data_IF_843304969916
#
_entry.id   IF_843304969916
#
_cell.length_a   1.000
_cell.length_b   1.000
_cell.length_c   1.000
_cell.angle_alpha   90.00
_cell.angle_beta   90.00
_cell.angle_gamma   90.00
#
_symmetry.space_group_name_H-M   'P 1'
#
loop_
_entity.id
_entity.type
_entity.pdbx_description
1 polymer ?
#
# COMPACT_ATOMS: atom_id res chain seq x y z
N UNK A 1 1.33 -19.26 10.35
CA UNK A 1 0.31 -18.68 10.03
C UNK A 1 -0.55 -17.67 8.78
N UNK A 2 -1.22 -18.42 8.27
CA UNK A 2 -1.56 -18.07 6.68
C UNK A 2 -2.58 -16.54 7.58
N UNK A 3 -1.96 -14.96 6.90
CA UNK A 3 -2.92 -14.08 7.32
C UNK A 3 -3.95 -13.89 6.04
N UNK A 4 -4.99 -14.56 6.20
CA UNK A 4 -6.55 -14.77 5.33
C UNK A 4 -7.05 -13.31 5.00
N UNK A 5 -5.70 -12.37 4.51
CA UNK A 5 -6.80 -10.90 3.99
C UNK A 5 -6.61 -10.78 2.40
N UNK A 6 -7.98 -10.78 2.12
CA UNK A 6 -8.17 -10.98 1.05
C UNK A 6 -8.06 -9.29 0.05
N UNK A 7 -7.71 -8.43 0.74
CA UNK A 7 -7.54 -7.01 0.31
C UNK A 7 -6.60 -6.21 1.37
N UNK A 8 -5.67 -5.22 0.87
CA UNK A 8 -4.58 -4.34 1.53
C UNK A 8 -4.73 -3.18 0.76
N UNK A 9 -4.18 -2.05 1.34
CA UNK A 9 -4.68 -0.73 1.47
C UNK A 9 -2.99 -0.16 1.27
N UNK A 10 -2.78 1.16 0.54
CA UNK A 10 -1.95 1.83 0.31
C UNK A 10 -2.51 3.36 0.56
N UNK A 11 -1.64 4.16 1.51
CA UNK A 11 -1.58 5.54 1.64
C UNK A 11 -1.11 5.90 0.54
N UNK A 12 -1.64 7.14 -0.11
CA UNK A 12 -1.06 8.10 -1.36
C UNK A 12 -1.06 9.45 -0.23
N UNK A 13 0.03 10.19 -0.90
CA UNK A 13 -0.12 11.40 -0.67
C UNK A 13 -0.93 12.34 -1.76
N UNK A 14 -1.89 13.28 -1.71
CA UNK A 14 -2.55 13.94 -2.62
C UNK A 14 -1.49 13.93 -4.28
N UNK A 15 -0.89 14.75 -3.91
CA UNK A 15 -0.08 14.65 -5.50
C UNK A 15 0.73 13.38 -6.10
N UNK A 16 1.04 12.31 -5.08
CA UNK A 16 1.36 11.24 -5.34
C UNK A 16 0.43 10.13 -6.15
N UNK A 17 -0.91 10.67 -5.61
CA UNK A 17 -1.90 10.21 -6.02
C UNK A 17 -2.42 10.49 -7.33
N UNK A 18 -2.37 11.49 -7.48
CA UNK A 18 -2.73 12.11 -8.35
C UNK A 18 -1.76 11.66 -9.92
N UNK A 19 -0.25 11.76 -9.91
CA UNK A 19 0.64 11.20 -10.61
C UNK A 19 0.04 9.68 -11.11
N UNK A 20 -0.10 8.53 -9.60
CA UNK A 20 -0.53 7.43 -10.28
C UNK A 20 -2.00 7.13 -11.28
N UNK A 21 -2.81 8.14 -11.00
CA UNK A 21 -4.00 8.12 -11.87
C UNK A 21 -3.57 8.23 -13.24
N UNK A 22 -2.85 9.52 -13.17
CA UNK A 22 -2.65 10.14 -15.04
C UNK A 22 -1.17 8.87 -15.20
N UNK A 23 -0.54 8.65 -14.63
CA UNK A 23 0.23 7.45 -15.00
C UNK A 23 -0.19 6.07 -15.64
N UNK A 24 -1.27 6.20 -14.84
CA UNK A 24 -1.79 4.38 -14.66
C UNK A 24 -0.92 3.67 -13.69
N UNK A 25 0.09 3.74 -13.51
CA UNK A 25 1.09 2.61 -12.84
C UNK A 25 1.89 3.74 -11.55
N UNK A 26 1.83 2.79 -10.92
CA UNK A 26 2.94 3.42 -10.11
C UNK A 26 4.17 2.43 -9.30
N UNK A 27 4.97 2.90 -9.46
CA UNK A 27 6.56 2.33 -9.10
C UNK A 27 7.25 2.44 -7.54
N UNK A 28 6.40 3.06 -6.92
CA UNK A 28 7.05 3.10 -5.09
C UNK A 28 7.02 4.59 -5.29
N UNK A 29 7.53 5.35 -4.19
CA UNK A 29 7.89 6.37 -3.61
C UNK A 29 9.16 6.55 -3.31
N UNK A 30 10.06 7.09 -2.49
CA UNK A 30 11.46 7.33 -2.17
C UNK A 30 11.55 6.09 -1.39
N UNK A 31 10.63 5.61 -0.50
CA UNK A 31 10.67 4.87 0.75
C UNK A 31 10.59 3.16 0.22
N UNK A 32 9.58 3.02 -0.47
CA UNK A 32 9.60 1.75 -1.91
C UNK A 32 10.53 1.29 -2.56
N UNK A 33 11.45 2.79 -2.81
CA UNK A 33 12.49 2.35 -4.40
C UNK A 33 13.51 1.90 -3.10
N UNK A 34 13.59 2.62 -1.83
CA UNK A 34 15.04 2.18 -0.93
C UNK A 34 15.21 0.94 0.01
N UNK A 35 13.59 0.32 -0.11
CA UNK A 35 13.17 -1.01 0.45
C UNK A 35 13.16 -1.91 -0.91
N UNK A 36 13.00 -1.37 -2.23
CA UNK A 36 12.90 -2.72 -2.88
C UNK A 36 11.37 -2.89 -3.12
N UNK A 37 10.44 -2.71 -2.45
CA UNK A 37 8.96 -3.10 -2.36
C UNK A 37 7.89 -1.97 -2.46
N UNK A 38 6.95 -2.38 -2.76
CA UNK A 38 5.74 -1.29 -2.35
C UNK A 38 5.34 -1.83 -0.77
N UNK A 39 4.98 -0.51 0.17
CA UNK A 39 4.32 -1.22 1.80
C UNK A 39 3.15 -0.84 1.06
N UNK A 40 2.45 -1.49 1.45
CA UNK A 40 0.77 -1.84 2.01
C UNK A 40 0.60 -1.99 3.76
N UNK A 41 -0.72 -2.01 3.76
CA UNK A 41 -1.05 -2.29 4.83
C UNK A 41 -2.62 -2.95 4.66
N UNK A 42 -2.49 -4.04 6.02
CA UNK A 42 -4.33 -4.27 6.23
C UNK A 42 -5.51 -3.44 6.91
N UNK A 43 -6.60 -3.57 6.90
CA UNK A 43 -7.25 -3.10 7.72
C UNK A 43 -7.21 -2.70 8.58
N UNK A 44 -6.94 -3.18 9.69
CA UNK A 44 -6.17 -3.13 10.91
C UNK A 44 -5.06 -2.67 11.28
N UNK A 45 -3.91 -2.28 9.93
CA UNK A 45 -2.76 -1.82 10.11
C UNK A 45 -2.57 -0.15 9.67
N UNK A 46 -3.71 0.17 8.75
CA UNK A 46 -3.37 1.77 8.59
C UNK A 46 -3.71 2.94 9.24
N UNK A 47 -4.72 2.43 10.13
CA UNK A 47 -4.82 3.47 11.43
C UNK A 47 -3.22 3.91 11.53
N UNK A 48 -2.55 2.80 12.04
CA UNK A 48 -0.88 3.05 12.68
C UNK A 48 -0.14 3.10 11.81
N UNK A 49 -0.31 3.31 10.70
CA UNK A 49 0.58 3.65 9.28
C UNK A 49 0.39 5.01 9.16
N UNK A 50 -0.91 5.72 9.22
CA UNK A 50 -1.29 7.01 9.06
C UNK A 50 -0.37 8.03 10.14
N UNK A 51 -0.82 7.22 11.55
CA UNK A 51 -0.52 7.93 12.59
C UNK A 51 1.02 8.04 12.50
N UNK A 52 1.49 6.85 12.40
CA UNK A 52 3.26 6.91 11.96
C UNK A 52 3.92 8.04 10.89
N UNK A 53 3.57 8.09 9.67
CA UNK A 53 3.78 8.19 8.65
C UNK A 53 3.53 9.31 7.89
N UNK A 54 1.88 9.70 8.39
CA UNK A 54 1.36 10.67 7.42
C UNK A 54 0.79 11.76 8.32
N UNK A 55 1.08 11.94 9.72
CA UNK A 55 0.05 12.94 10.96
C UNK A 55 -0.14 14.10 10.04
N UNK A 56 1.08 14.71 9.77
CA UNK A 56 1.17 16.32 9.23
C UNK A 56 0.52 16.08 7.71
N UNK A 57 0.46 15.13 7.00
CA UNK A 57 -0.03 15.24 5.34
C UNK A 57 -1.71 15.29 5.80
N UNK A 58 -1.97 16.28 5.02
CA UNK A 58 -3.73 16.22 4.19
C UNK A 58 -3.85 16.47 3.29
N UNK A 59 -5.34 16.30 3.05
CA UNK A 59 -6.03 15.48 1.43
C UNK A 59 -5.39 13.62 1.25
N UNK A 60 -4.97 13.09 2.33
CA UNK A 60 -4.48 11.99 2.04
C UNK A 60 -5.57 10.92 0.74
N UNK A 61 -5.07 9.89 0.38
CA UNK A 61 -6.18 8.86 -0.67
C UNK A 61 -5.42 7.60 0.41
N UNK A 62 -6.61 6.55 0.88
CA UNK A 62 -6.34 5.39 1.04
C UNK A 62 -7.29 4.47 0.03
N UNK A 63 -6.40 3.73 -0.68
CA UNK A 63 -7.01 3.11 -1.69
C UNK A 63 -6.43 1.42 -1.72
N UNK A 64 -7.80 0.67 -2.05
CA UNK A 64 -8.15 -0.77 -1.65
C UNK A 64 -7.45 -1.82 -2.80
N UNK A 65 -6.65 -2.24 -2.66
CA UNK A 65 -6.30 -3.43 -3.73
C UNK A 65 -6.95 -4.96 -3.10
N UNK A 66 -7.10 -5.83 -4.61
CA UNK A 66 -7.23 -7.26 -4.02
C UNK A 66 -5.90 -7.78 -3.88
N UNK A 67 -6.08 -9.32 -3.11
CA UNK A 67 -4.43 -9.56 -2.91
C UNK A 67 -4.48 -10.75 -3.94
N UNK A 68 -5.48 -10.97 -4.49
CA UNK A 68 -5.92 -12.01 -6.07
C UNK A 68 -4.61 -11.46 -7.33
N UNK A 69 -4.83 -9.52 -7.28
CA UNK A 69 -4.86 -8.76 -8.46
C UNK A 69 -2.85 -9.05 -8.27
N UNK A 70 -2.58 -8.89 -7.20
CA UNK A 70 -1.00 -9.16 -6.65
C UNK A 70 -0.25 -10.28 -6.28
N UNK A 71 -1.31 -11.05 -6.37
CA UNK A 71 -1.15 -12.73 -6.59
C UNK A 71 0.88 -12.67 -5.96
N UNK A 72 1.79 -13.64 -6.50
CA UNK A 72 2.92 -14.00 -6.42
C UNK A 72 3.52 -12.87 -5.71
N UNK A 73 3.58 -11.54 -6.17
CA UNK A 73 4.28 -10.98 -5.90
C UNK A 73 4.06 -9.90 -4.55
N UNK A 74 3.21 -9.82 -3.86
CA UNK A 74 2.59 -10.21 -2.38
C UNK A 74 3.23 -11.07 -1.54
N UNK A 75 4.06 -10.19 -0.67
CA UNK A 75 4.70 -11.20 0.45
C UNK A 75 3.70 -10.91 2.08
N UNK A 76 3.54 -11.22 2.80
CA UNK A 76 3.45 -11.08 4.18
C UNK A 76 4.68 -11.07 5.05
N UNK A 77 5.34 -10.18 5.54
CA UNK A 77 6.93 -10.19 5.84
C UNK A 77 6.80 -9.22 7.45
N UNK A 78 7.61 -10.02 7.97
CA UNK A 78 7.62 -9.18 9.40
C UNK A 78 8.39 -8.04 9.49
N UNK A 79 7.50 -7.13 10.36
CA UNK A 79 7.93 -5.60 10.23
C UNK A 79 8.07 -4.69 11.49
N UNK A 80 7.37 -3.84 11.96
CA UNK A 80 7.21 -3.73 13.35
C UNK A 80 6.44 -4.45 13.78
N UNK A 81 6.46 -4.25 15.88
CA UNK A 81 5.54 -4.46 16.55
C UNK A 81 5.53 -6.23 15.86
N UNK A 82 6.31 -6.84 15.56
CA UNK A 82 6.61 -8.42 15.48
C UNK A 82 5.48 -8.81 14.45
N UNK A 83 4.32 -7.55 13.81
CA UNK A 83 3.31 -7.84 12.81
C UNK A 83 3.66 -8.39 11.54
N UNK A 84 3.09 -8.68 10.92
CA UNK A 84 3.03 -8.91 9.35
C UNK A 84 2.60 -8.18 8.60
N UNK A 85 3.34 -7.47 7.96
CA UNK A 85 2.89 -6.59 6.85
C UNK A 85 3.07 -6.81 5.21
N UNK A 86 1.82 -6.34 4.62
CA UNK A 86 2.01 -6.83 3.19
C UNK A 86 3.22 -5.96 2.22
N UNK A 87 3.97 -6.46 1.85
CA UNK A 87 4.72 -6.00 0.78
C UNK A 87 4.65 -6.15 -0.65
N UNK A 88 4.78 -5.22 -1.31
CA UNK A 88 4.51 -5.54 -2.95
C UNK A 88 5.55 -5.74 -3.46
N UNK A 89 6.13 -6.89 -4.33
CA UNK A 89 7.40 -6.25 -5.24
C UNK A 89 7.20 -6.41 -6.53
N UNK A 90 6.51 -4.96 -6.93
CA UNK A 90 6.45 -5.08 -8.24
C UNK A 90 5.47 -3.43 -8.40
N UNK A 91 4.98 -3.33 -9.66
CA UNK A 91 4.29 -2.05 -9.76
C UNK A 91 2.62 -2.47 -9.60
N UNK A 92 2.07 -1.31 -8.97
CA UNK A 92 0.58 -1.19 -9.15
C UNK A 92 0.36 -0.51 -10.46
N UNK A 93 -1.28 -0.83 -10.71
CA UNK A 93 -1.97 -0.21 -11.61
C UNK A 93 -2.66 0.25 -11.09
N UNK A 94 -3.29 1.51 -11.70
CA UNK A 94 -4.52 2.00 -11.50
C UNK A 94 -5.71 1.25 -11.20
N UNK A 95 -6.13 0.57 -12.06
CA UNK A 95 -7.11 -0.72 -12.59
C UNK A 95 -7.32 -1.11 -11.72
N UNK A 96 -6.78 -1.67 -10.92
CA UNK A 96 -6.68 -2.74 -9.88
C UNK A 96 -7.46 -1.87 -8.61
N UNK A 97 -7.39 -0.58 -8.61
CA UNK A 97 -8.42 0.07 -7.04
C UNK A 97 -9.77 -0.52 -7.58
N UNK A 98 -9.69 -1.47 -5.94
CA UNK A 98 -11.46 -1.49 -5.77
C UNK A 98 -12.12 -0.35 -4.97
N UNK A 99 -11.43 0.56 -4.32
CA UNK A 99 -12.11 1.77 -3.41
C UNK A 99 -10.76 2.35 -3.20
N UNK A 100 -11.97 3.47 -3.25
CA UNK A 100 -10.88 5.37 -2.56
C UNK A 100 -11.54 5.85 -1.13
N UNK A 101 -10.74 5.69 -0.52
CA UNK A 101 -11.33 6.51 0.95
C UNK A 101 -11.01 7.70 0.97
#
# INVERSE_FOLDING_TARGET
MKVHCNVVYRVFKKEEFEEFKNKELFSGNTLDKESGFIHLSTKKQIFGTITKYYLEEKDLKVVKFNTSDLKHKLKWEKSRDEDFFPHFYGILRFDWITEIL
#
